data_IF_517924418382
#
_entry.id   IF_517924418382
#
_cell.length_a   1.000
_cell.length_b   1.000
_cell.length_c   1.000
_cell.angle_alpha   90.00
_cell.angle_beta   90.00
_cell.angle_gamma   90.00
#
_symmetry.space_group_name_H-M   'P 1'
#
loop_
_entity.id
_entity.type
_entity.pdbx_description
1 polymer ?
#
# COMPACT_ATOMS: atom_id res chain seq x y z
N UNK A 1 22.26 5.46 20.21
CA UNK A 1 21.53 6.97 20.77
C UNK A 1 21.77 7.53 19.20
N UNK A 2 20.65 7.85 18.72
CA UNK A 2 20.74 8.59 17.10
C UNK A 2 20.44 9.87 17.55
N UNK A 3 20.76 11.00 17.31
CA UNK A 3 20.47 12.72 16.64
C UNK A 3 19.23 12.39 16.26
N UNK A 4 18.41 13.64 16.83
CA UNK A 4 17.07 14.05 16.22
C UNK A 4 16.90 13.94 14.71
N UNK A 5 18.36 14.48 14.51
CA UNK A 5 18.21 14.70 12.65
C UNK A 5 18.04 13.53 11.91
N UNK A 6 18.37 11.97 12.73
CA UNK A 6 17.85 10.80 11.73
C UNK A 6 16.65 10.45 12.07
N UNK A 7 15.60 10.57 13.09
CA UNK A 7 14.79 10.70 12.98
C UNK A 7 13.63 11.74 12.00
N UNK A 8 14.34 12.31 12.08
CA UNK A 8 13.58 13.90 10.84
C UNK A 8 13.54 13.34 9.40
N UNK A 9 15.33 12.61 8.90
CA UNK A 9 15.36 12.24 8.31
C UNK A 9 14.90 10.68 7.54
N UNK A 10 14.29 10.22 8.43
CA UNK A 10 13.45 8.68 8.69
C UNK A 10 11.88 9.18 8.64
N UNK A 11 11.61 10.70 8.76
CA UNK A 11 10.51 10.97 8.30
C UNK A 11 10.34 11.72 6.66
N UNK A 12 11.44 12.03 6.38
CA UNK A 12 11.29 12.18 4.80
C UNK A 12 10.98 10.97 3.83
N UNK A 13 11.64 10.07 4.38
CA UNK A 13 11.21 8.66 3.53
C UNK A 13 9.57 8.30 3.53
N UNK A 14 8.71 9.06 4.19
CA UNK A 14 7.55 8.95 4.27
C UNK A 14 6.97 9.84 2.53
N UNK A 15 7.14 8.83 1.58
CA UNK A 15 6.39 9.07 0.58
C UNK A 15 4.76 8.73 0.76
N UNK A 16 3.98 9.56 1.45
CA UNK A 16 2.99 9.44 1.48
C UNK A 16 2.20 9.25 0.06
N UNK A 17 1.84 8.67 -0.49
CA UNK A 17 0.71 8.40 -0.97
C UNK A 17 -0.45 9.17 -0.51
N UNK A 18 -0.87 9.75 -1.08
CA UNK A 18 -2.42 10.04 -0.95
C UNK A 18 -2.93 9.21 -1.27
N UNK A 19 -3.48 8.38 -0.38
CA UNK A 19 -4.20 6.96 -1.09
C UNK A 19 -4.75 6.87 -2.11
N UNK A 20 -5.50 5.98 -2.74
CA UNK A 20 -5.92 5.59 -3.90
C UNK A 20 -7.43 5.78 -3.37
N UNK A 21 -7.86 6.02 -2.19
CA UNK A 21 -8.78 6.15 -1.59
C UNK A 21 -9.08 7.79 -1.19
N UNK A 22 -8.02 8.71 -0.96
CA UNK A 22 -8.28 9.97 -1.25
C UNK A 22 -8.56 10.53 -2.43
N UNK A 23 -7.77 10.44 -3.29
CA UNK A 23 -8.47 11.07 -4.30
C UNK A 23 -9.61 10.05 -5.30
N UNK A 24 -10.20 9.69 -4.57
CA UNK A 24 -11.31 8.88 -5.22
C UNK A 24 -12.93 8.60 -4.78
N UNK A 25 -13.17 9.29 -3.73
CA UNK A 25 -14.52 9.22 -2.74
C UNK A 25 -15.28 10.33 -3.46
N UNK A 26 -14.65 11.28 -4.48
CA UNK A 26 -15.75 12.69 -5.00
C UNK A 26 -15.57 13.59 -4.00
N UNK A 27 -15.23 13.90 -3.58
CA UNK A 27 -14.96 14.80 -2.64
C UNK A 27 -13.45 16.07 -2.57
N UNK A 28 -13.16 16.35 -2.71
CA UNK A 28 -12.17 17.40 -3.06
C UNK A 28 -11.71 17.82 -1.54
N UNK A 29 -10.53 17.11 -0.99
CA UNK A 29 -9.80 16.62 0.74
C UNK A 29 -8.82 17.49 0.32
N UNK A 30 -8.48 18.15 1.72
CA UNK A 30 -7.79 18.79 2.39
C UNK A 30 -7.00 17.83 3.13
N UNK A 31 -5.49 17.87 2.99
CA UNK A 31 -4.72 17.26 3.79
C UNK A 31 -4.07 17.63 4.80
N UNK A 32 -4.10 17.41 6.16
CA UNK A 32 -3.03 18.61 6.97
C UNK A 32 -1.98 17.39 7.11
N UNK A 33 -1.32 17.50 5.64
CA UNK A 33 0.00 17.22 5.79
C UNK A 33 0.81 18.63 5.99
N UNK A 34 1.99 19.03 7.00
CA UNK A 34 2.44 20.23 7.15
C UNK A 34 3.56 20.14 5.85
N UNK A 35 2.84 21.43 5.29
CA UNK A 35 3.45 21.61 3.76
C UNK A 35 4.76 21.75 3.54
N UNK A 36 5.90 21.58 4.78
CA UNK A 36 7.17 21.87 4.52
C UNK A 36 7.83 19.94 5.30
N UNK A 37 6.81 19.16 5.01
CA UNK A 37 6.88 17.93 4.91
C UNK A 37 7.15 17.20 3.18
N UNK A 38 5.77 18.12 2.52
CA UNK A 38 6.12 17.06 1.34
C UNK A 38 6.35 17.50 0.14
N UNK A 39 7.88 17.11 -0.36
CA UNK A 39 8.35 16.77 -1.21
C UNK A 39 8.20 15.81 -2.26
N UNK A 40 7.34 16.43 -3.47
CA UNK A 40 7.32 15.61 -4.52
C UNK A 40 8.61 15.08 -4.88
N UNK A 41 8.93 13.94 -4.50
CA UNK A 41 10.04 13.01 -5.63
C UNK A 41 9.97 12.28 -6.50
N UNK A 42 8.95 11.54 -6.72
CA UNK A 42 8.29 10.64 -7.65
C UNK A 42 6.83 11.73 -8.40
N UNK A 43 7.41 11.04 -10.02
CA UNK A 43 6.00 12.03 -10.88
C UNK A 43 6.07 11.31 -11.83
N UNK A 44 5.23 11.86 -13.09
CA UNK A 44 5.60 11.35 -14.43
C UNK A 44 6.73 11.35 -14.91
N UNK A 45 7.53 12.44 -14.39
CA UNK A 45 8.80 13.14 -15.27
C UNK A 45 9.83 11.88 -14.79
N UNK A 46 9.43 11.18 -13.76
CA UNK A 46 10.52 9.90 -13.08
C UNK A 46 10.36 8.58 -13.56
N UNK A 47 8.87 8.41 -13.78
CA UNK A 47 8.22 7.30 -14.41
C UNK A 47 7.61 7.65 -15.93
N UNK A 48 8.83 7.58 -17.01
CA UNK A 48 8.13 8.06 -18.36
C UNK A 48 7.31 7.47 -19.02
N UNK A 49 6.43 6.23 -18.09
CA UNK A 49 5.18 5.52 -18.94
C UNK A 49 4.06 6.24 -18.27
N UNK A 50 3.95 7.00 -16.88
CA UNK A 50 2.93 7.29 -16.55
C UNK A 50 2.30 8.51 -17.02
N UNK A 51 0.99 8.44 -17.35
CA UNK A 51 0.71 9.17 -18.27
C UNK A 51 0.03 10.92 -17.44
N UNK A 52 -0.35 10.57 -16.41
CA UNK A 52 -1.18 11.36 -15.31
C UNK A 52 -0.39 11.30 -14.07
N UNK A 53 -0.60 10.57 -13.39
CA UNK A 53 0.02 10.10 -12.15
C UNK A 53 0.68 8.86 -11.54
N UNK A 54 1.44 9.12 -10.65
CA UNK A 54 2.08 7.80 -9.79
C UNK A 54 1.57 7.75 -8.06
N UNK A 55 1.49 6.62 -7.90
CA UNK A 55 0.82 6.82 -6.77
C UNK A 55 1.49 5.66 -5.47
N UNK A 56 1.24 4.77 -5.45
CA UNK A 56 1.56 3.47 -4.03
C UNK A 56 3.14 3.27 -4.42
N UNK A 57 3.90 3.62 -3.44
CA UNK A 57 5.19 2.27 -3.73
C UNK A 57 6.13 1.69 -2.64
N UNK A 58 6.23 0.62 -2.71
CA UNK A 58 7.08 -0.69 -1.83
C UNK A 58 8.28 -0.14 -2.02
N UNK A 59 9.10 -0.12 -0.64
CA UNK A 59 10.84 -0.02 -0.77
C UNK A 59 11.56 -1.47 -0.37
N UNK A 60 12.15 -1.40 -1.05
CA UNK A 60 13.60 -2.54 -0.04
C UNK A 60 15.10 -1.89 -0.40
N UNK A 61 15.66 -2.06 0.56
CA UNK A 61 16.78 -1.36 0.88
C UNK A 61 17.95 -2.64 0.82
N UNK A 62 18.76 -2.63 -0.82
CA UNK A 62 19.70 -3.54 -0.77
C UNK A 62 21.23 -3.14 -1.28
N UNK A 63 22.11 -3.32 0.49
CA UNK A 63 23.43 -2.61 0.45
C UNK A 63 22.81 -0.99 0.58
N UNK A 64 23.81 -0.16 -0.52
CA UNK A 64 23.80 0.86 -0.23
C UNK A 64 22.49 1.85 -1.44
N UNK A 65 21.86 0.21 -1.92
CA UNK A 65 20.39 1.35 -3.00
C UNK A 65 19.58 1.13 -2.38
N UNK A 66 18.09 1.93 -2.67
CA UNK A 66 16.74 1.51 -2.59
C UNK A 66 16.28 1.14 -3.99
N UNK A 67 15.55 -0.22 -3.79
CA UNK A 67 14.36 -0.41 -4.94
C UNK A 67 12.92 -0.32 -4.83
N UNK A 68 12.22 0.43 -5.48
CA UNK A 68 11.12 1.04 -5.03
C UNK A 68 10.39 0.29 -6.24
N UNK A 69 8.94 -0.10 -5.59
CA UNK A 69 7.74 -0.62 -6.48
C UNK A 69 6.91 0.14 -6.76
N UNK A 70 6.29 0.79 -7.84
CA UNK A 70 5.50 1.67 -8.08
C UNK A 70 3.93 1.70 -9.28
N UNK A 71 2.68 1.96 -9.14
CA UNK A 71 2.08 1.95 -9.58
C UNK A 71 1.76 3.19 -10.08
N UNK A 72 1.72 3.19 -11.39
CA UNK A 72 1.13 4.59 -12.28
C UNK A 72 0.63 4.48 -13.46
N UNK A 73 -0.63 5.09 -13.10
CA UNK A 73 -1.19 5.23 -14.43
C UNK A 73 -1.01 5.56 -16.11
N UNK A 74 -1.37 4.74 -16.49
CA UNK A 74 -0.71 4.53 -18.14
C UNK A 74 -2.51 4.73 -19.32
N UNK A 75 -3.17 4.98 -18.67
CA UNK A 75 -3.83 6.21 -19.49
C UNK A 75 -5.25 4.71 -19.34
N UNK A 76 -5.08 3.46 -20.00
CA UNK A 76 -6.20 2.23 -19.50
C UNK A 76 -6.62 2.17 -18.22
N UNK A 77 -5.73 2.28 -17.46
CA UNK A 77 -5.42 2.49 -15.91
C UNK A 77 -4.25 2.04 -15.56
N UNK A 78 -4.03 1.71 -14.18
CA UNK A 78 -2.74 1.45 -13.60
C UNK A 78 -2.45 0.08 -13.45
N UNK A 79 -0.76 0.16 -13.72
CA UNK A 79 0.27 -0.86 -13.70
C UNK A 79 1.55 -0.65 -13.36
N UNK A 80 1.96 -1.62 -13.00
CA UNK A 80 3.04 -1.74 -11.80
C UNK A 80 4.36 -1.42 -12.22
N UNK A 81 5.30 -1.04 -12.30
CA UNK A 81 6.67 -0.53 -12.74
C UNK A 81 8.36 -0.36 -11.28
N UNK A 82 8.88 -0.28 -11.97
CA UNK A 82 10.25 -0.07 -10.66
C UNK A 82 10.92 0.94 -10.64
N UNK A 83 11.30 1.42 -9.70
CA UNK A 83 12.79 2.51 -9.75
C UNK A 83 13.72 2.40 -8.77
N UNK A 84 14.82 2.93 -8.63
CA UNK A 84 15.70 2.68 -7.76
C UNK A 84 16.01 4.12 -7.35
N UNK A 85 16.98 4.11 -6.32
CA UNK A 85 17.49 5.58 -5.48
C UNK A 85 19.24 4.63 -5.28
N UNK A 86 20.04 5.61 -5.30
CA UNK A 86 21.13 5.89 -5.11
C UNK A 86 21.74 6.85 -3.95
N UNK A 87 20.92 7.61 -3.38
CA UNK A 87 20.64 8.83 -2.32
C UNK A 87 19.56 8.67 -1.48
N UNK A 88 19.67 7.71 -1.03
CA UNK A 88 18.79 7.70 -0.05
C UNK A 88 17.44 8.18 0.02
N UNK A 89 16.44 7.82 -1.16
CA UNK A 89 15.04 8.22 -1.51
C UNK A 89 15.28 9.64 -1.99
N UNK A 90 16.07 10.54 -2.11
CA UNK A 90 16.39 11.37 -2.37
C UNK A 90 15.71 11.87 -4.42
N UNK A 91 16.35 11.10 -4.95
CA UNK A 91 15.96 10.98 -6.11
C UNK A 91 15.76 9.52 -6.40
N UNK A 92 14.99 9.53 -7.98
CA UNK A 92 14.40 8.23 -8.18
C UNK A 92 14.96 8.13 -9.14
N UNK A 93 14.91 6.87 -10.28
CA UNK A 93 15.26 6.56 -11.23
C UNK A 93 14.73 5.72 -12.07
N UNK A 94 13.77 5.53 -13.09
CA UNK A 94 13.06 4.21 -13.64
C UNK A 94 14.22 3.83 -15.03
N UNK A 95 14.66 2.72 -14.78
CA UNK A 95 15.85 2.17 -15.50
C UNK A 95 15.46 1.34 -16.62
N UNK A 96 13.67 1.24 -16.57
CA UNK A 96 13.20 0.52 -17.93
C UNK A 96 11.98 1.23 -18.47
N UNK A 97 11.82 2.05 -18.05
CA UNK A 97 10.97 3.04 -19.07
C UNK A 97 9.88 2.30 -19.60
N UNK A 98 9.20 1.60 -18.75
CA UNK A 98 8.23 0.76 -18.85
C UNK A 98 7.62 0.06 -17.48
N UNK A 99 6.03 -0.15 -17.63
CA UNK A 99 5.63 -1.01 -16.99
C UNK A 99 6.28 -2.76 -16.77
N UNK A 100 6.40 -3.45 -15.56
CA UNK A 100 7.49 -4.68 -15.13
C UNK A 100 6.38 -5.85 -14.72
N UNK A 101 4.90 -5.45 -14.38
CA UNK A 101 3.78 -6.17 -14.10
C UNK A 101 2.55 -5.39 -15.04
N UNK A 102 2.03 -5.95 -15.96
CA UNK A 102 0.74 -5.58 -16.81
C UNK A 102 -0.08 -6.22 -16.25
N UNK A 103 -1.98 -5.75 -15.91
CA UNK A 103 -2.89 -6.55 -15.65
C UNK A 103 -3.64 -7.46 -17.45
N UNK A 104 -3.06 -8.79 -16.72
CA UNK A 104 -3.51 -9.83 -17.66
C UNK A 104 -4.36 -10.85 -17.32
N UNK A 105 -4.48 -10.81 -16.29
CA UNK A 105 -5.91 -12.31 -15.46
C UNK A 105 -7.09 -11.50 -15.34
N UNK A 106 -8.09 -12.10 -15.89
CA UNK A 106 -9.93 -11.95 -15.70
C UNK A 106 -10.03 -11.17 -14.60
N UNK A 107 -9.82 -11.10 -13.46
CA UNK A 107 -9.84 -10.16 -12.38
C UNK A 107 -9.27 -9.27 -11.84
N UNK A 108 -8.27 -8.49 -13.08
CA UNK A 108 -7.85 -7.62 -12.41
C UNK A 108 -7.66 -6.77 -14.51
N UNK A 109 -8.72 -6.89 -15.10
CA UNK A 109 -7.97 -6.33 -16.54
C UNK A 109 -8.30 -4.49 -16.58
N UNK A 110 -9.10 -4.37 -15.18
CA UNK A 110 -9.41 -2.71 -15.25
C UNK A 110 -8.02 -1.71 -14.30
N UNK A 111 -7.58 -2.45 -13.20
CA UNK A 111 -6.11 -1.92 -12.59
C UNK A 111 -5.57 -3.18 -12.36
N UNK A 112 -3.94 -2.44 -11.86
CA UNK A 112 -3.38 -3.37 -11.12
C UNK A 112 -2.65 -2.00 -9.96
N UNK A 113 -2.41 -1.81 -8.76
CA UNK A 113 -2.16 -0.76 -8.09
C UNK A 113 -1.77 -1.22 -6.44
N UNK A 114 -0.85 -0.66 -5.71
CA UNK A 114 -0.78 -0.96 -4.53
C UNK A 114 0.32 -1.89 -4.33
N UNK A 115 1.50 -2.00 -4.63
CA UNK A 115 2.19 -3.13 -4.38
C UNK A 115 3.08 -3.14 -2.93
N UNK A 116 3.21 -4.35 -2.66
CA UNK A 116 3.89 -4.54 -1.53
C UNK A 116 5.07 -5.57 -1.60
N UNK A 117 6.03 -5.51 -1.67
CA UNK A 117 7.66 -6.05 -1.86
C UNK A 117 8.16 -6.92 -0.95
N UNK A 118 8.19 -7.84 -0.29
CA UNK A 118 9.28 -8.42 0.59
C UNK A 118 10.44 -9.27 -0.40
N UNK A 119 11.24 -9.00 0.08
CA UNK A 119 12.54 -10.40 -0.43
C UNK A 119 12.64 -11.16 1.25
N UNK A 120 12.77 -12.41 0.46
CA UNK A 120 13.17 -13.15 1.52
C UNK A 120 13.43 -15.04 0.62
N UNK A 121 14.43 -15.82 1.36
CA UNK A 121 15.29 -16.68 0.44
C UNK A 121 15.42 -16.31 -0.31
N UNK A 122 16.01 -15.08 -0.83
CA UNK A 122 16.60 -15.19 -2.14
C UNK A 122 15.64 -14.73 -3.06
N UNK A 123 14.06 -14.94 -3.32
CA UNK A 123 13.27 -14.27 -3.73
C UNK A 123 12.62 -13.09 -3.58
N UNK A 124 11.99 -12.70 -4.46
CA UNK A 124 10.97 -11.36 -4.37
C UNK A 124 9.50 -11.86 -4.59
N UNK A 125 8.58 -11.41 -3.27
CA UNK A 125 7.44 -11.77 -3.47
C UNK A 125 6.34 -10.55 -3.08
N UNK A 126 5.41 -10.41 -4.11
CA UNK A 126 4.36 -8.60 -4.83
C UNK A 126 3.51 -9.21 -4.27
N UNK A 127 2.81 -8.88 -3.28
CA UNK A 127 1.63 -8.50 -3.20
C UNK A 127 0.99 -6.98 -3.41
N UNK A 128 -0.13 -7.56 -4.66
CA UNK A 128 -0.74 -6.32 -4.92
C UNK A 128 -2.25 -6.66 -5.01
N UNK A 129 -2.50 -5.27 -5.92
CA UNK A 129 -4.41 -5.23 -5.46
C UNK A 129 -4.72 -4.98 -6.94
N UNK A 130 -5.93 -5.78 -6.97
CA UNK A 130 -6.03 -5.60 -8.91
C UNK A 130 -7.79 -5.56 -8.79
N UNK A 131 -8.11 -5.32 -9.93
CA UNK A 131 -9.72 -5.24 -10.24
C UNK A 131 -10.14 -5.43 -11.52
N UNK A 132 -11.30 -6.01 -11.49
CA UNK A 132 -11.91 -5.96 -12.91
C UNK A 132 -13.49 -5.10 -13.16
N UNK A 133 -13.59 -4.14 -11.76
CA UNK A 133 -14.31 -3.12 -11.75
C UNK A 133 -14.16 -1.88 -12.25
N UNK A 134 -14.90 -1.43 -12.69
CA UNK A 134 -14.58 -0.08 -13.95
C UNK A 134 -15.04 1.35 -12.86
N UNK A 135 -15.89 0.36 -11.91
CA UNK A 135 -16.03 1.06 -10.85
C UNK A 135 -14.74 2.32 -9.91
N UNK A 136 -14.71 3.19 -9.38
CA UNK A 136 -13.63 4.09 -8.40
C UNK A 136 -13.82 3.30 -7.04
N UNK A 137 -12.55 2.76 -6.45
CA UNK A 137 -12.57 1.96 -5.58
C UNK A 137 -13.46 1.04 -5.25
N UNK A 138 -13.62 0.17 -6.00
CA UNK A 138 -14.66 -1.07 -5.82
C UNK A 138 -14.14 -2.05 -6.43
N UNK A 139 -13.95 -3.40 -6.00
CA UNK A 139 -13.87 -4.48 -6.16
C UNK A 139 -12.42 -5.08 -5.98
N UNK A 140 -11.71 -4.16 -5.84
CA UNK A 140 -10.31 -4.92 -5.56
C UNK A 140 -10.39 -5.99 -4.66
N UNK A 141 -9.52 -6.84 -5.31
CA UNK A 141 -9.01 -8.33 -4.26
C UNK A 141 -7.69 -8.37 -4.80
N UNK A 142 -6.54 -8.56 -3.43
CA UNK A 142 -5.19 -8.87 -3.42
C UNK A 142 -4.35 -10.36 -4.54
N UNK A 143 -3.68 -9.95 -5.01
CA UNK A 143 -3.06 -11.13 -5.96
C UNK A 143 -1.43 -11.38 -5.24
N UNK A 144 -0.58 -12.35 -5.82
CA UNK A 144 0.18 -12.73 -5.65
C UNK A 144 1.31 -12.77 -6.76
N UNK A 145 2.50 -12.17 -7.11
CA UNK A 145 3.21 -12.30 -8.22
C UNK A 145 4.93 -12.23 -7.32
N UNK A 146 5.62 -13.79 -7.70
CA UNK A 146 7.01 -13.51 -7.44
C UNK A 146 8.22 -13.54 -7.95
N UNK A 147 9.56 -13.19 -7.93
CA UNK A 147 10.83 -13.25 -9.32
C UNK A 147 11.90 -13.31 -8.20
N UNK A 148 12.83 -13.64 -9.19
CA UNK A 148 13.92 -13.83 -8.44
C UNK A 148 14.81 -13.11 -8.47
N UNK A 149 15.01 -11.89 -9.57
CA UNK A 149 15.61 -10.55 -10.15
C UNK A 149 14.34 -9.29 -9.52
N UNK A 150 13.17 -9.24 -9.20
CA UNK A 150 12.58 -8.20 -9.09
C UNK A 150 11.81 -7.37 -10.15
N UNK A 151 11.96 -8.21 -11.30
CA UNK A 151 11.93 -7.33 -12.39
C UNK A 151 11.12 -8.37 -13.27
N UNK A 152 10.94 -9.99 -13.49
CA UNK A 152 10.65 -10.26 -14.13
C UNK A 152 9.34 -11.14 -13.12
N UNK A 153 8.31 -10.93 -13.40
CA UNK A 153 7.28 -11.59 -12.36
C UNK A 153 6.28 -12.89 -12.98
N UNK A 154 6.41 -13.69 -11.55
CA UNK A 154 5.13 -15.08 -12.25
C UNK A 154 4.24 -14.97 -11.26
N UNK A 155 3.22 -14.71 -11.43
CA UNK A 155 1.41 -14.76 -11.04
C UNK A 155 1.04 -15.47 -10.37
N UNK A 156 0.06 -15.90 -9.23
CA UNK A 156 -0.83 -16.64 -9.38
C UNK A 156 -2.45 -16.39 -10.38
N UNK A 157 -2.87 -17.16 -10.99
CA UNK A 157 -3.78 -16.66 -11.77
C UNK A 157 -5.25 -16.45 -10.66
N UNK A 158 -5.36 -16.55 -9.23
CA UNK A 158 -6.49 -16.40 -8.83
C UNK A 158 -5.96 -15.01 -7.81
N UNK A 159 -6.69 -14.36 -7.22
CA UNK A 159 -6.24 -13.63 -5.97
C UNK A 159 -6.03 -14.75 -4.31
N UNK A 160 -5.08 -14.31 -4.23
CA UNK A 160 -4.54 -14.82 -2.62
C UNK A 160 -5.76 -13.87 -1.73
N UNK A 161 -5.86 -13.06 -1.67
CA UNK A 161 -7.29 -12.47 -0.61
C UNK A 161 -8.30 -12.24 -1.22
N UNK A 162 -9.36 -13.20 -2.00
CA UNK A 162 -10.22 -12.38 -2.32
C UNK A 162 -11.30 -11.50 -1.37
N UNK A 163 -13.06 -11.08 -1.77
CA UNK A 163 -13.18 -10.45 -0.52
C UNK A 163 -14.14 -11.42 0.41
N UNK A 164 -14.42 -10.80 1.37
CA UNK A 164 -14.86 -11.65 2.73
C UNK A 164 -16.02 -11.92 1.52
N UNK A 165 -16.64 -13.21 2.99
CA UNK A 165 -18.34 -13.60 2.69
C UNK A 165 -19.16 -12.52 2.61
N UNK A 166 -20.19 -12.87 1.64
CA UNK A 166 -21.24 -12.33 1.61
C UNK A 166 -21.52 -11.55 2.97
N UNK A 167 -22.10 -10.17 3.06
CA UNK A 167 -22.42 -9.85 4.40
C UNK A 167 -21.39 -9.31 5.07
N UNK A 168 -19.72 -9.90 4.99
CA UNK A 168 -19.33 -9.38 6.49
C UNK A 168 -18.61 -7.78 5.54
N UNK A 169 -18.00 -7.22 6.59
CA UNK A 169 -17.52 -5.92 6.57
C UNK A 169 -16.46 -5.72 5.54
N UNK A 170 -16.15 -6.41 4.60
CA UNK A 170 -15.11 -6.74 3.73
C UNK A 170 -15.35 -7.65 2.80
N UNK A 171 -16.86 -7.53 2.40
CA UNK A 171 -17.01 -8.30 1.47
C UNK A 171 -17.24 -7.26 -0.13
N UNK A 172 -17.18 -6.34 0.13
CA UNK A 172 -17.31 -5.63 -1.07
C UNK A 172 -15.51 -5.07 -1.81
N UNK A 173 -15.15 -4.12 -0.88
CA UNK A 173 -13.02 -4.78 -1.91
C UNK A 173 -12.44 -5.17 -0.47
N UNK A 174 -11.24 -5.61 -1.18
CA UNK A 174 -9.76 -5.46 -0.26
C UNK A 174 -8.69 -5.51 -1.07
N UNK A 175 -8.02 -4.04 -0.90
CA UNK A 175 -6.60 -3.24 -1.38
C UNK A 175 -5.63 -2.87 -0.22
N UNK A 176 -4.48 -2.45 -0.83
CA UNK A 176 -3.58 -1.71 0.00
C UNK A 176 -2.56 -2.74 0.87
N UNK A 177 -2.38 -3.88 0.33
CA UNK A 177 -1.25 -4.85 1.14
C UNK A 177 -0.61 -4.36 1.50
N UNK A 178 -0.06 -4.32 3.10
CA UNK A 178 1.06 -4.02 4.04
C UNK A 178 1.70 -5.62 4.31
N UNK A 179 2.61 -5.83 3.72
CA UNK A 179 3.19 -7.34 4.84
C UNK A 179 3.80 -7.69 4.99
N UNK A 180 4.57 -8.26 6.31
CA UNK A 180 5.36 -8.57 6.82
C UNK A 180 5.38 -9.89 6.90
N UNK A 181 7.05 -10.48 7.10
CA UNK A 181 7.37 -11.85 7.81
C UNK A 181 7.76 -11.84 8.97
N UNK A 182 7.60 -12.63 10.29
CA UNK A 182 7.93 -12.23 11.61
C UNK A 182 7.91 -13.56 12.41
N UNK A 183 8.51 -13.86 13.16
CA UNK A 183 8.03 -15.59 13.94
C UNK A 183 7.78 -16.71 13.08
N UNK A 184 8.59 -16.98 11.67
CA UNK A 184 7.46 -17.99 11.07
C UNK A 184 6.41 -17.98 10.30
N UNK A 185 5.73 -16.86 10.20
CA UNK A 185 4.29 -16.36 9.57
C UNK A 185 4.16 -15.07 9.31
N UNK A 186 3.56 -14.59 7.74
CA UNK A 186 3.20 -13.55 7.34
C UNK A 186 2.14 -13.09 7.78
N UNK A 187 2.23 -11.82 8.13
CA UNK A 187 1.26 -10.73 8.69
C UNK A 187 0.64 -9.64 7.55
N UNK A 188 -0.56 -9.78 7.14
CA UNK A 188 -0.93 -8.55 5.84
C UNK A 188 -1.71 -7.90 7.21
N UNK A 189 -1.50 -6.56 6.63
CA UNK A 189 -2.80 -5.34 7.27
C UNK A 189 -3.35 -4.64 5.71
N UNK A 190 -4.61 -4.58 5.44
CA UNK A 190 -5.11 -4.28 4.35
C UNK A 190 -6.22 -3.56 4.70
N UNK A 191 -6.35 -2.64 3.76
CA UNK A 191 -7.94 -1.61 3.41
C UNK A 191 -9.14 -3.19 3.00
N UNK A 192 -10.08 -3.13 4.03
CA UNK A 192 -10.89 -3.93 3.97
C UNK A 192 -12.48 -2.75 3.61
N UNK A 193 -13.45 -3.07 2.72
CA UNK A 193 -14.50 -2.11 2.63
C UNK A 193 -15.74 -3.35 2.40
N UNK A 194 -17.33 -2.86 3.17
CA UNK A 194 -18.42 -2.87 2.74
C UNK A 194 -18.72 -1.96 1.85
N UNK A 195 -20.07 -2.77 1.49
CA UNK A 195 -20.97 -1.66 0.56
C UNK A 195 -21.82 -0.87 1.44
N UNK A 196 -21.68 0.74 2.39
CA UNK A 196 -22.55 1.67 2.76
C UNK A 196 -23.33 2.76 1.38
N UNK A 197 -24.49 2.21 1.17
CA UNK A 197 -25.38 3.20 0.06
C UNK A 197 -24.13 3.53 -0.84
N UNK A 198 -24.07 2.55 -1.44
CA UNK A 198 -23.31 2.32 -2.62
C UNK A 198 -22.09 2.81 -3.18
N UNK A 199 -21.01 3.22 -2.02
CA UNK A 199 -19.23 3.28 -1.41
C UNK A 199 -18.73 2.26 -0.47
N UNK A 200 -17.49 2.40 -0.78
CA UNK A 200 -16.95 1.32 -0.23
C UNK A 200 -16.77 2.27 1.25
N UNK A 201 -16.71 1.69 2.37
CA UNK A 201 -16.47 1.95 3.73
C UNK A 201 -15.30 1.16 3.79
N UNK A 202 -14.04 2.11 3.90
CA UNK A 202 -13.00 1.03 4.65
C UNK A 202 -12.95 1.21 5.62
N UNK A 203 -12.41 -0.11 6.14
CA UNK A 203 -11.62 -0.24 7.74
C UNK A 203 -10.19 -0.78 7.61
N UNK A 204 -9.12 -0.60 8.46
CA UNK A 204 -8.29 -1.42 8.65
C UNK A 204 -8.29 -2.86 9.32
N UNK A 205 -7.38 -3.80 8.30
CA UNK A 205 -7.61 -5.14 8.25
C UNK A 205 -6.53 -5.84 8.73
N UNK A 206 -6.41 -6.97 9.81
CA UNK A 206 -5.41 -7.74 9.96
C UNK A 206 -5.81 -9.19 9.43
N UNK A 207 -4.96 -9.97 8.91
CA UNK A 207 -4.64 -11.76 8.35
C UNK A 207 -3.84 -11.72 8.80
N UNK A 208 -3.61 -13.38 8.60
CA UNK A 208 -2.09 -14.51 9.09
C UNK A 208 -2.48 -15.36 7.94
N UNK A 209 -0.88 -15.62 7.53
CA UNK A 209 -0.72 -17.16 6.45
C UNK A 209 0.80 -17.68 6.39
N UNK A 210 0.73 -18.46 6.70
CA UNK A 210 1.96 -19.39 6.89
C UNK A 210 2.88 -19.70 5.37
N UNK A 211 2.21 -19.24 4.41
CA UNK A 211 2.60 -19.49 3.26
C UNK A 211 3.03 -18.11 2.08
N UNK A 212 1.50 -17.24 2.26
CA UNK A 212 1.84 -16.21 1.58
C UNK A 212 0.70 -15.96 0.47
N UNK A 213 -0.24 -17.30 0.51
CA UNK A 213 -0.61 -17.34 -0.27
C UNK A 213 -2.43 -17.94 0.43
N UNK A 214 -2.24 -18.62 1.51
CA UNK A 214 -3.61 -18.97 1.80
C UNK A 214 -3.91 -17.83 3.72
N UNK A 215 -4.94 -17.22 3.40
CA UNK A 215 -5.06 -16.11 4.41
C UNK A 215 -6.05 -16.10 5.22
N UNK A 216 -5.89 -15.99 6.63
CA UNK A 216 -6.95 -16.86 7.26
C UNK A 216 -7.01 -15.58 9.17
N UNK A 217 -7.62 -15.74 9.95
CA UNK A 217 -8.03 -15.01 11.13
C UNK A 217 -7.98 -13.47 10.96
N UNK A 218 -8.93 -13.06 9.55
CA UNK A 218 -9.33 -11.85 9.25
C UNK A 218 -9.90 -10.94 10.00
N UNK A 219 -9.25 -10.06 10.27
CA UNK A 219 -10.68 -8.91 11.43
C UNK A 219 -10.34 -7.91 11.36
N UNK A 220 -10.82 -6.73 11.41
CA UNK A 220 -10.87 -5.45 11.24
C UNK A 220 -10.09 -5.01 12.91
N UNK A 221 -8.72 -3.75 12.82
CA UNK A 221 -8.39 -3.67 13.66
C UNK A 221 -8.42 -1.92 13.80
N UNK A 222 -8.81 -1.38 12.77
CA UNK A 222 -9.03 0.14 12.92
C UNK A 222 -10.96 0.46 12.26
N UNK A 223 -11.50 0.57 13.03
CA UNK A 223 -13.06 1.07 12.16
C UNK A 223 -13.80 2.39 12.76
N UNK A 224 -13.30 3.26 13.50
CA UNK A 224 -13.56 4.07 14.53
C UNK A 224 -14.35 5.50 13.51
N UNK A 225 -13.32 5.31 12.34
CA UNK A 225 -13.85 6.55 11.72
C UNK A 225 -14.40 6.16 10.30
N UNK A 226 -15.05 7.24 9.68
CA UNK A 226 -15.59 7.42 8.31
C UNK A 226 -14.96 6.95 6.83
N UNK A 227 -13.54 6.63 7.86
CA UNK A 227 -12.22 5.75 6.51
C UNK A 227 -11.48 5.50 7.19
N UNK A 228 -10.70 4.41 7.15
CA UNK A 228 -9.59 3.84 7.40
C UNK A 228 -8.82 3.22 6.59
N UNK A 229 -7.38 3.39 5.81
CA UNK A 229 -7.20 2.58 4.73
C UNK A 229 -5.71 3.34 4.68
N UNK A 230 -5.14 2.09 3.39
CA UNK A 230 -3.62 2.81 3.23
C UNK A 230 -2.55 2.33 4.47
N UNK A 231 -2.94 0.71 5.14
CA UNK A 231 -2.16 0.81 6.46
C UNK A 231 -0.49 0.46 5.83
N UNK A 232 0.26 1.28 6.87
CA UNK A 232 1.45 0.72 6.36
C UNK A 232 2.15 0.52 7.58
N UNK A 233 3.01 -0.75 7.59
CA UNK A 233 3.47 -1.48 9.19
C UNK A 233 5.17 -0.84 9.01
N UNK A 234 5.22 0.00 10.11
CA UNK A 234 7.17 -0.07 10.33
C UNK A 234 7.83 -0.23 11.73
N UNK A 235 8.73 -1.49 11.70
CA UNK A 235 9.13 -1.02 13.01
C UNK A 235 10.59 -0.23 13.11
N UNK A 236 10.50 0.69 14.20
CA UNK A 236 11.40 1.39 14.67
C UNK A 236 11.51 1.38 16.05
N UNK A 237 12.60 0.72 16.80
CA UNK A 237 13.21 0.53 17.99
C UNK A 237 12.71 -0.39 18.99
N UNK A 238 11.95 -1.35 18.02
CA UNK A 238 11.81 -2.33 19.43
C UNK A 238 10.25 -1.71 19.34
N UNK A 239 9.44 -1.46 18.64
CA UNK A 239 8.07 -0.81 18.44
C UNK A 239 7.71 -0.78 17.05
N UNK A 240 6.06 -1.51 16.96
CA UNK A 240 5.69 -1.45 15.68
C UNK A 240 4.82 -0.23 15.53
N UNK A 241 4.79 0.69 14.30
CA UNK A 241 3.66 1.68 14.16
C UNK A 241 3.08 1.26 12.96
N UNK A 242 2.16 1.20 12.79
CA UNK A 242 0.85 1.52 12.20
C UNK A 242 0.19 2.75 11.54
N UNK A 243 1.00 3.24 10.07
CA UNK A 243 0.22 4.43 9.80
C UNK A 243 -0.84 4.19 8.83
N UNK A 244 -1.82 5.00 8.88
CA UNK A 244 -2.89 5.17 8.02
C UNK A 244 -3.81 6.15 7.69
N UNK A 245 -4.53 6.31 6.47
CA UNK A 245 -5.43 7.45 6.15
C UNK A 245 -6.84 7.22 6.64
N UNK A 246 -6.63 8.43 7.33
CA UNK A 246 -8.63 8.59 8.02
C UNK A 246 -9.35 9.44 7.21
N UNK A 247 -10.61 9.66 7.39
CA UNK A 247 -11.56 10.83 7.16
C UNK A 247 -11.94 10.89 8.30
N UNK A 248 -12.08 12.09 9.17
CA UNK A 248 -12.81 12.49 10.21
C UNK A 248 -14.75 13.17 10.02
N UNK A 249 -14.29 13.87 8.75
CA UNK A 249 -15.75 13.47 8.28
C UNK A 249 -15.42 14.18 6.68
N UNK A 250 -16.81 14.04 6.06
CA UNK A 250 -16.68 14.01 4.42
C UNK A 250 -15.60 15.42 4.18
N UNK A 251 -14.72 15.11 3.11
CA UNK A 251 -13.96 16.27 2.64
C UNK A 251 -12.28 16.52 3.18
N UNK A 252 -12.49 15.79 4.89
CA UNK A 252 -11.09 16.13 5.64
C UNK A 252 -10.25 14.98 5.81
N UNK A 253 -9.35 14.42 5.37
CA UNK A 253 -8.91 13.78 5.29
C UNK A 253 -7.28 13.88 6.23
N UNK A 254 -7.09 12.95 7.34
CA UNK A 254 -5.86 13.26 8.34
C UNK A 254 -5.11 12.03 7.94
N UNK A 255 -3.69 11.88 8.26
CA UNK A 255 -2.43 10.77 8.48
C UNK A 255 -2.81 10.46 10.32
N UNK A 256 -2.36 8.83 10.62
CA UNK A 256 -2.93 8.97 12.24
C UNK A 256 -2.13 7.46 11.81
N UNK A 257 -1.19 7.64 13.53
CA UNK A 257 -0.26 6.61 13.99
C UNK A 257 -0.86 5.46 14.92
N UNK A 258 -0.99 4.77 15.05
CA UNK A 258 -1.22 3.43 15.88
C UNK A 258 0.19 3.12 16.73
N UNK A 259 0.34 2.85 17.69
CA UNK A 259 1.69 2.39 17.93
C UNK A 259 1.10 1.14 19.01
N UNK A 260 1.63 -0.10 18.64
CA UNK A 260 1.97 -1.28 19.06
C UNK A 260 2.61 -1.53 20.35
N UNK A 261 2.43 -1.61 21.70
CA UNK A 261 3.01 -1.99 22.88
C UNK A 261 2.56 -3.02 23.00
N UNK A 262 3.38 -4.41 23.76
CA UNK A 262 3.32 -5.82 24.26
C UNK A 262 1.96 -6.02 24.78
N UNK A 263 0.93 -5.04 24.88
CA UNK A 263 -0.33 -5.37 25.80
C UNK A 263 -1.29 -5.07 24.41
N UNK A 264 -1.56 -4.81 22.94
CA UNK A 264 -1.79 -4.48 21.96
C UNK A 264 -2.29 -2.91 21.40
N UNK A 265 -3.15 -2.22 20.79
CA UNK A 265 -2.56 -1.44 19.61
C UNK A 265 -3.51 -0.18 20.78
N UNK A 266 -2.58 0.95 21.13
CA UNK A 266 -3.28 2.08 21.54
C UNK A 266 -2.85 3.23 20.61
N UNK A 267 -3.78 4.22 20.53
CA UNK A 267 -3.91 5.17 19.88
C UNK A 267 -2.91 6.15 20.53
N UNK A 268 -1.92 6.72 19.02
CA UNK A 268 -0.77 7.33 19.19
C UNK A 268 -1.66 8.68 18.72
N UNK A 269 -1.72 9.85 19.45
CA UNK A 269 -2.01 10.66 19.10
C UNK A 269 -1.01 11.99 18.70
N UNK A 270 -1.04 11.38 17.11
CA UNK A 270 0.27 12.84 15.99
C UNK A 270 0.09 13.79 16.68
N UNK A 271 1.41 14.31 17.07
CA UNK A 271 1.12 15.79 17.14
C UNK A 271 1.60 17.01 16.49
#
# INVERSE_FOLDING_TARGET
MFSSDSMERHKKFFYLSLPLVLLYSGFDWECELKPELAEVVISPETVPWAMWDTADLSILREGNRLYGWIDANTGPGYEIGMLYSDDDGQTWVDPYGKPLLSRELSWETVQIVSPHVLKRDGRYEMWYSGTSDGRLAVGYQIGLATSRDGLTWMRETSPVLPFGASGSEDDFSVVDPCVRYEDGEYRMWYSGAEEVKGLPWFQVWEASSKDGLTWTDRKPIVSDWILSAAPEVIEHGGTRHLFYVTATSPGKAAFQELRHRSAGWLLGFGF
#
